data_IF_937936112562
#
_entry.id   IF_937936112562
#
_cell.length_a   1.000
_cell.length_b   1.000
_cell.length_c   1.000
_cell.angle_alpha   90.00
_cell.angle_beta   90.00
_cell.angle_gamma   90.00
#
_symmetry.space_group_name_H-M   'P 1'
#
loop_
_entity.id
_entity.type
_entity.pdbx_description
1 polymer ?
#
# COMPACT_ATOMS: atom_id res chain seq x y z
N UNK A 1 -31.57 36.48 17.41
CA UNK A 1 -30.35 35.51 17.73
C UNK A 1 -29.13 35.90 16.56
N UNK A 2 -28.39 35.86 17.17
CA UNK A 2 -26.42 36.09 17.07
C UNK A 2 -25.82 35.17 17.15
N UNK A 3 -25.53 34.58 16.55
CA UNK A 3 -24.58 33.38 16.49
C UNK A 3 -22.88 34.07 17.25
N UNK A 4 -22.48 33.36 17.72
CA UNK A 4 -21.11 33.50 18.36
C UNK A 4 -19.83 32.91 17.55
N UNK A 5 -18.77 33.17 17.01
CA UNK A 5 -18.15 32.54 16.30
C UNK A 5 -17.30 31.84 17.61
N UNK A 6 -17.47 29.94 17.22
CA UNK A 6 -15.99 29.35 18.20
C UNK A 6 -15.02 29.30 17.92
N UNK A 7 -14.26 30.01 18.65
CA UNK A 7 -12.84 30.17 18.42
C UNK A 7 -11.73 29.13 19.08
N UNK A 8 -11.28 28.37 18.40
CA UNK A 8 -10.40 27.10 18.77
C UNK A 8 -9.21 27.49 19.27
N UNK A 9 -8.53 27.07 20.38
CA UNK A 9 -7.80 27.37 20.56
C UNK A 9 -6.04 26.82 20.18
N UNK A 10 -5.49 27.44 19.47
CA UNK A 10 -4.04 27.22 19.06
C UNK A 10 -3.47 26.80 20.32
N UNK A 11 -3.69 25.43 20.69
CA UNK A 11 -2.79 24.23 21.97
C UNK A 11 -2.40 23.51 21.04
N UNK A 12 -1.04 23.65 20.10
CA UNK A 12 -0.61 22.73 19.57
C UNK A 12 0.89 22.66 20.38
N UNK A 13 0.92 21.91 21.65
CA UNK A 13 2.26 21.32 22.18
C UNK A 13 3.27 21.47 21.09
N UNK A 14 4.29 21.63 21.32
CA UNK A 14 5.99 20.98 20.21
C UNK A 14 5.67 18.83 20.65
N UNK A 15 5.34 18.64 19.53
CA UNK A 15 5.73 17.04 19.57
C UNK A 15 6.86 17.58 19.58
N UNK A 16 7.24 16.50 20.93
CA UNK A 16 8.86 15.46 20.71
C UNK A 16 9.58 15.64 19.94
N UNK A 17 10.86 16.07 19.72
CA UNK A 17 11.43 15.45 18.41
C UNK A 17 11.58 14.08 18.38
N UNK A 18 11.56 13.33 17.15
CA UNK A 18 11.70 11.81 17.26
C UNK A 18 13.29 11.54 17.09
N UNK A 19 13.58 10.90 18.13
CA UNK A 19 15.02 10.79 17.98
C UNK A 19 15.22 10.01 17.03
N UNK A 20 14.55 9.21 16.16
CA UNK A 20 14.42 8.25 15.14
C UNK A 20 14.36 9.37 13.68
N UNK A 21 14.24 10.49 13.70
CA UNK A 21 14.07 11.22 12.31
C UNK A 21 14.79 10.93 11.20
N UNK A 22 14.17 10.62 10.37
CA UNK A 22 15.08 10.52 8.69
C UNK A 22 15.70 11.29 8.34
N UNK A 23 17.39 11.21 7.86
CA UNK A 23 17.80 12.19 7.00
C UNK A 23 17.28 11.83 5.83
N UNK A 24 17.79 13.14 4.77
CA UNK A 24 17.21 13.11 3.15
C UNK A 24 17.84 11.59 2.49
N UNK A 25 19.44 11.23 2.42
CA UNK A 25 19.44 10.26 2.32
C UNK A 25 18.84 9.19 2.58
N UNK A 26 18.34 8.52 3.97
CA UNK A 26 17.84 7.73 4.17
C UNK A 26 16.56 7.53 3.44
N UNK A 27 15.78 8.52 3.81
CA UNK A 27 14.25 8.74 2.76
C UNK A 27 14.61 8.39 1.54
N UNK A 28 15.56 8.72 0.72
CA UNK A 28 15.41 8.17 -0.64
C UNK A 28 15.83 6.64 -0.88
N UNK A 29 16.75 6.11 0.23
CA UNK A 29 17.04 4.55 0.33
C UNK A 29 15.59 3.60 0.53
N UNK A 30 15.06 4.65 1.71
CA UNK A 30 13.48 4.17 2.11
C UNK A 30 12.76 3.89 0.89
N UNK A 31 12.71 4.95 0.23
CA UNK A 31 12.14 5.20 -1.28
C UNK A 31 11.96 4.23 -2.11
N UNK A 32 13.19 3.83 -2.44
CA UNK A 32 13.69 2.97 -3.15
C UNK A 32 13.71 1.27 -2.98
N UNK A 33 13.71 1.08 -1.73
CA UNK A 33 13.24 -0.50 -1.03
C UNK A 33 12.04 -0.42 -0.98
N UNK A 34 11.21 1.03 -0.66
CA UNK A 34 9.55 0.51 -0.99
C UNK A 34 9.03 0.32 -2.65
N UNK A 35 10.17 1.45 -3.71
CA UNK A 35 9.23 1.07 -4.43
C UNK A 35 9.74 -0.53 -5.49
N UNK A 36 10.64 -1.08 -5.22
CA UNK A 36 11.54 -2.22 -5.17
C UNK A 36 10.59 -3.34 -4.92
N UNK A 37 9.89 -3.01 -3.68
CA UNK A 37 9.14 -4.02 -3.35
C UNK A 37 8.25 -3.97 -3.95
N UNK A 38 7.13 -2.83 -3.79
CA UNK A 38 5.73 -2.89 -4.62
C UNK A 38 6.15 -3.13 -6.29
N UNK A 39 6.97 -3.08 -6.47
CA UNK A 39 6.86 -3.78 -8.31
C UNK A 39 6.89 -5.03 -8.33
N UNK A 40 7.80 -5.41 -7.33
CA UNK A 40 7.94 -7.39 -6.96
C UNK A 40 6.24 -7.74 -6.59
N UNK A 41 5.55 -7.65 -5.72
CA UNK A 41 3.89 -7.85 -5.48
C UNK A 41 3.09 -7.33 -6.72
N UNK A 42 3.18 -6.01 -7.45
CA UNK A 42 2.62 -5.41 -8.83
C UNK A 42 2.64 -6.83 -9.74
N UNK A 43 4.02 -7.48 -10.26
CA UNK A 43 4.36 -8.47 -11.11
C UNK A 43 3.73 -9.74 -10.87
N UNK A 44 3.65 -10.02 -9.22
CA UNK A 44 3.13 -11.65 -9.11
C UNK A 44 1.06 -11.02 -9.01
N UNK A 45 0.95 -9.86 -8.57
CA UNK A 45 -0.58 -9.64 -8.89
C UNK A 45 -1.00 -9.47 -10.18
N UNK A 46 0.15 -9.07 -10.67
CA UNK A 46 -0.72 -8.88 -12.46
C UNK A 46 -0.73 -10.34 -13.25
N UNK A 47 -0.28 -11.05 -12.99
CA UNK A 47 0.77 -12.84 -13.11
C UNK A 47 -1.39 -13.37 -12.79
N UNK A 48 -1.40 -13.11 -11.78
CA UNK A 48 -2.87 -13.70 -11.15
C UNK A 48 -3.81 -13.24 -11.82
N UNK A 49 -4.00 -11.60 -11.53
CA UNK A 49 -5.39 -11.14 -12.06
C UNK A 49 -5.24 -10.88 -13.64
N UNK A 50 -4.25 -10.51 -14.61
CA UNK A 50 -4.29 -10.41 -15.78
C UNK A 50 -5.00 -10.92 -16.54
N UNK A 51 -5.12 -12.50 -16.79
CA UNK A 51 -6.14 -13.76 -16.76
C UNK A 51 -7.50 -13.15 -17.21
N UNK A 52 -8.11 -12.18 -15.70
CA UNK A 52 -9.44 -11.89 -15.46
C UNK A 52 -9.64 -10.40 -16.05
N UNK A 53 -8.84 -9.35 -15.80
CA UNK A 53 -8.69 -8.08 -16.18
C UNK A 53 -9.01 -7.73 -17.61
N UNK A 54 -8.06 -8.11 -18.43
CA UNK A 54 -7.83 -8.17 -19.90
C UNK A 54 -9.00 -8.36 -20.35
N UNK A 55 -10.21 -9.51 -20.34
CA UNK A 55 -11.33 -9.68 -20.52
C UNK A 55 -12.81 -8.78 -19.98
N UNK A 56 -12.48 -8.50 -19.33
CA UNK A 56 -13.25 -7.60 -17.95
C UNK A 56 -14.03 -6.04 -18.98
N UNK A 57 -14.82 -5.96 -19.11
CA UNK A 57 -16.00 -5.01 -19.82
C UNK A 57 -16.26 -4.22 -18.83
N UNK A 58 -15.83 -4.29 -17.65
CA UNK A 58 -16.56 -3.75 -16.43
C UNK A 58 -15.33 -3.60 -15.73
N UNK A 59 -14.33 -2.20 -15.83
CA UNK A 59 -12.79 -2.05 -15.12
C UNK A 59 -13.87 -1.84 -13.38
N UNK A 60 -13.22 -2.58 -12.78
CA UNK A 60 -13.67 -2.84 -10.84
C UNK A 60 -12.47 -1.28 -10.62
N UNK A 61 -11.60 -1.02 -11.33
CA UNK A 61 -10.64 0.51 -10.99
C UNK A 61 -11.77 1.96 -11.09
N UNK A 62 -11.59 2.55 -9.99
CA UNK A 62 -12.08 3.58 -9.90
C UNK A 62 -11.14 5.15 -9.57
N UNK A 63 -11.77 6.33 -10.52
CA UNK A 63 -10.74 7.21 -9.98
C UNK A 63 -10.59 8.03 -8.55
N UNK A 64 -11.60 7.49 -7.51
CA UNK A 64 -11.17 7.49 -6.13
C UNK A 64 -10.48 7.25 -5.57
N UNK A 65 -9.82 6.13 -5.99
CA UNK A 65 -8.44 5.21 -5.86
C UNK A 65 -7.33 6.00 -6.22
N UNK A 66 -7.04 6.58 -7.45
CA UNK A 66 -6.69 6.85 -8.05
C UNK A 66 -5.82 8.33 -7.51
N UNK A 67 -7.18 9.03 -7.04
CA UNK A 67 -6.68 10.39 -6.00
C UNK A 67 -5.63 10.56 -5.38
N UNK A 68 -5.26 8.79 -4.38
CA UNK A 68 -4.53 8.54 -3.30
C UNK A 68 -3.17 9.06 -3.80
N UNK A 69 -3.16 8.31 -4.95
CA UNK A 69 -1.84 8.19 -5.90
C UNK A 69 -0.89 9.82 -6.41
N UNK A 70 -2.21 10.62 -6.49
CA UNK A 70 -2.02 12.11 -7.21
C UNK A 70 -1.69 12.80 -6.07
N UNK A 71 -2.35 12.46 -5.12
CA UNK A 71 -2.69 13.90 -3.86
C UNK A 71 -1.48 13.46 -2.32
N UNK A 72 -1.69 12.15 -2.68
CA UNK A 72 -0.17 11.80 -1.65
C UNK A 72 1.50 12.59 -1.80
N UNK A 73 2.30 12.90 -1.21
CA UNK A 73 3.62 13.00 -1.23
C UNK A 73 4.52 12.01 -1.10
N UNK A 74 4.29 11.35 -0.45
CA UNK A 74 4.77 9.99 -0.49
C UNK A 74 4.89 9.39 -2.15
N UNK A 75 3.72 8.82 -2.56
CA UNK A 75 3.29 8.80 -3.25
C UNK A 75 4.08 8.84 -4.68
N UNK A 76 3.97 10.11 -4.84
CA UNK A 76 4.94 11.13 -5.94
C UNK A 76 5.82 11.43 -5.88
N UNK A 77 6.88 10.88 -4.37
CA UNK A 77 8.13 10.48 -4.34
C UNK A 77 8.93 8.91 -4.98
N UNK A 78 7.24 8.19 -4.66
CA UNK A 78 7.90 7.01 -4.98
C UNK A 78 7.53 6.22 -6.91
N UNK A 79 6.32 7.72 -7.13
CA UNK A 79 5.87 6.88 -8.65
C UNK A 79 6.81 8.12 -9.73
N UNK A 80 7.14 8.85 -9.14
CA UNK A 80 8.12 10.23 -9.74
C UNK A 80 6.53 10.78 -10.40
N UNK A 81 6.57 12.08 -11.13
CA UNK A 81 5.54 13.44 -10.60
C UNK A 81 4.88 13.35 -12.75
N UNK A 82 5.55 12.16 -13.42
CA UNK A 82 5.97 11.59 -15.21
C UNK A 82 4.79 11.85 -15.69
N UNK A 83 3.48 11.44 -15.04
CA UNK A 83 2.21 11.10 -15.45
C UNK A 83 1.22 11.62 -15.02
N UNK A 84 -0.01 12.63 -15.78
CA UNK A 84 -0.73 13.38 -16.03
C UNK A 84 -1.81 12.32 -15.40
N UNK A 85 -2.50 13.65 -14.25
CA UNK A 85 -3.61 12.72 -13.58
C UNK A 85 -5.07 13.37 -14.02
N UNK A 86 -5.99 12.80 -15.12
CA UNK A 86 -7.02 13.20 -15.43
C UNK A 86 -8.43 12.90 -14.42
N UNK A 87 -8.80 14.33 -14.18
CA UNK A 87 -10.03 14.14 -13.37
C UNK A 87 -11.16 13.22 -13.12
N UNK A 88 -11.41 12.89 -14.74
CA UNK A 88 -12.27 11.77 -14.95
C UNK A 88 -12.15 10.39 -15.02
N UNK A 89 -10.82 10.19 -15.65
CA UNK A 89 -10.22 8.69 -15.55
C UNK A 89 -9.08 8.13 -14.94
N UNK A 90 -8.79 9.54 -13.60
CA UNK A 90 -7.52 9.30 -13.04
C UNK A 90 -6.92 8.75 -13.94
N UNK A 91 -5.77 7.90 -13.34
CA UNK A 91 -4.85 6.97 -14.16
C UNK A 91 -5.31 5.71 -15.03
N UNK A 92 -6.52 5.75 -15.14
CA UNK A 92 -7.09 4.62 -16.15
C UNK A 92 -7.29 4.69 -17.64
N UNK A 93 -6.47 3.80 -18.21
CA UNK A 93 -6.95 3.73 -19.69
C UNK A 93 -7.62 2.57 -20.11
N UNK A 94 -7.44 2.35 -21.66
CA UNK A 94 -8.08 1.74 -22.04
C UNK A 94 -7.63 -0.17 -22.08
N UNK A 95 -6.76 -0.01 -21.21
CA UNK A 95 -6.17 -1.39 -21.49
C UNK A 95 -5.70 -1.57 -19.67
N UNK A 96 -6.44 -0.50 -18.74
CA UNK A 96 -6.53 -0.57 -17.42
C UNK A 96 -5.38 0.81 -16.67
N UNK A 97 -4.75 0.37 -15.66
CA UNK A 97 -4.41 1.60 -15.23
C UNK A 97 -2.79 1.43 -15.91
N UNK A 98 -2.73 3.42 -16.27
CA UNK A 98 -1.05 3.37 -16.87
C UNK A 98 0.03 3.83 -15.91
N UNK A 99 -0.27 3.57 -14.73
CA UNK A 99 0.93 4.24 -14.16
C UNK A 99 1.71 2.51 -14.31
N UNK A 100 3.40 2.83 -15.14
CA UNK A 100 4.12 2.01 -15.26
C UNK A 100 4.83 1.56 -13.61
N UNK A 101 4.96 2.64 -12.59
CA UNK A 101 5.97 2.24 -11.68
C UNK A 101 4.80 2.74 -10.25
N UNK A 102 4.58 1.56 -9.49
CA UNK A 102 4.37 2.21 -8.26
C UNK A 102 2.73 2.13 -8.21
N UNK A 103 1.53 1.29 -7.91
CA UNK A 103 0.09 1.58 -7.38
C UNK A 103 -0.11 2.24 -5.89
N UNK A 104 -0.74 2.78 -5.27
CA UNK A 104 -1.34 2.94 -4.40
C UNK A 104 -1.77 1.46 -3.61
N UNK A 105 -1.46 1.99 -2.05
CA UNK A 105 -1.40 0.56 -1.49
C UNK A 105 -2.77 -0.04 -1.70
N UNK A 106 -4.00 0.85 -1.80
CA UNK A 106 -5.27 0.39 -2.09
C UNK A 106 -5.76 0.16 -3.04
N UNK A 107 -4.74 0.22 -4.01
CA UNK A 107 -4.70 -0.72 -5.47
C UNK A 107 -4.20 -1.97 -5.36
N UNK A 108 -4.12 -1.93 -4.80
CA UNK A 108 -3.37 -3.75 -4.14
C UNK A 108 -3.96 -4.57 -3.26
N UNK A 109 -5.07 -3.71 -1.94
CA UNK A 109 -5.93 -4.27 -1.38
C UNK A 109 -6.90 -4.77 -2.01
N UNK A 110 -7.38 -3.70 -2.45
CA UNK A 110 -8.85 -3.73 -3.81
C UNK A 110 -8.59 -5.25 -4.72
N UNK A 111 -8.93 -6.08 -4.40
CA UNK A 111 -8.80 -7.78 -5.82
C UNK A 111 -10.30 -7.83 -6.10
N UNK A 112 -10.72 -7.37 -7.32
CA UNK A 112 -12.22 -7.93 -7.77
C UNK A 112 -12.46 -8.96 -7.02
N UNK A 113 -13.88 -8.78 -6.64
CA UNK A 113 -14.56 -9.67 -6.16
C UNK A 113 -14.80 -11.16 -7.04
N UNK A 114 -15.09 -11.27 -8.44
CA UNK A 114 -14.49 -12.12 -9.63
C UNK A 114 -13.54 -12.81 -9.28
N UNK A 115 -12.47 -12.17 -9.39
CA UNK A 115 -11.28 -12.58 -9.05
C UNK A 115 -10.94 -13.65 -8.13
N UNK A 116 -11.07 -13.19 -6.83
CA UNK A 116 -11.15 -13.77 -6.09
C UNK A 116 -12.15 -15.37 -5.29
N UNK A 117 -13.68 -14.95 -6.42
CA UNK A 117 -14.56 -15.97 -6.73
C UNK A 117 -13.73 -17.29 -7.25
N UNK A 118 -12.92 -16.59 -8.32
CA UNK A 118 -12.42 -17.69 -9.15
C UNK A 118 -11.22 -18.65 -8.94
N UNK A 119 -10.45 -17.91 -7.72
CA UNK A 119 -9.81 -18.78 -6.59
C UNK A 119 -9.53 -20.06 -6.50
N UNK A 120 -8.96 -21.29 -6.52
CA UNK A 120 -9.22 -22.68 -6.78
C UNK A 120 -9.54 -23.18 -5.03
N UNK A 121 -9.66 -22.61 -4.14
CA UNK A 121 -9.15 -22.95 -2.55
C UNK A 121 -9.59 -21.43 -2.02
N UNK A 122 -9.99 -21.95 -0.47
CA UNK A 122 -9.77 -20.97 0.74
C UNK A 122 -8.42 -20.50 1.07
N UNK A 123 -7.22 -21.12 0.90
CA UNK A 123 -6.00 -21.12 0.74
C UNK A 123 -5.76 -19.88 0.07
N UNK A 124 -6.24 -20.02 -1.37
CA UNK A 124 -6.00 -19.32 -2.57
C UNK A 124 -6.22 -18.33 -2.10
N UNK A 125 -7.66 -18.04 -2.01
CA UNK A 125 -8.49 -16.76 -1.52
C UNK A 125 -7.83 -15.89 -0.86
N UNK A 126 -7.42 -16.61 0.68
CA UNK A 126 -6.71 -16.10 1.72
C UNK A 126 -5.30 -15.71 1.64
N UNK A 127 -4.13 -16.39 0.54
CA UNK A 127 -3.00 -15.94 0.13
C UNK A 127 -3.30 -14.68 -0.99
N UNK A 128 -4.39 -14.69 -1.40
CA UNK A 128 -4.22 -13.76 -2.67
C UNK A 128 -4.63 -12.15 -1.88
N UNK A 129 -5.71 -12.33 -0.41
CA UNK A 129 -5.78 -11.44 0.51
C UNK A 129 -4.63 -11.17 1.02
N UNK A 130 -3.63 -11.37 1.87
CA UNK A 130 -2.76 -11.54 2.06
C UNK A 130 -1.48 -10.56 1.16
N UNK A 131 -1.66 -11.10 0.02
CA UNK A 131 -0.70 -10.29 -0.77
C UNK A 131 -1.15 -8.52 -1.55
N UNK A 132 -2.65 -8.66 -1.39
CA UNK A 132 -3.27 -7.37 -1.50
C UNK A 132 -2.43 -6.22 -0.41
N UNK A 133 -2.42 -6.99 0.51
CA UNK A 133 -2.28 -5.92 1.96
C UNK A 133 -0.93 -5.50 2.01
N UNK A 134 0.01 -6.36 1.69
CA UNK A 134 1.51 -6.15 1.84
C UNK A 134 2.47 -4.95 2.11
N UNK A 135 1.80 -3.89 0.94
CA UNK A 135 2.05 -2.77 0.46
C UNK A 135 1.28 -1.43 1.50
N UNK A 136 0.44 -1.93 1.92
CA UNK A 136 -0.14 -1.04 3.20
C UNK A 136 0.10 -1.61 4.75
N UNK A 137 0.77 -2.71 4.69
CA UNK A 137 1.39 -3.10 5.64
C UNK A 137 2.68 -2.20 5.95
N UNK A 138 3.33 -2.14 5.70
CA UNK A 138 4.63 -1.38 5.15
C UNK A 138 4.51 -0.41 5.91
N UNK A 139 3.62 0.74 5.59
CA UNK A 139 3.86 1.97 6.28
C UNK A 139 2.83 1.92 6.94
N UNK A 140 2.01 1.01 7.50
CA UNK A 140 1.27 1.53 9.03
C UNK A 140 1.68 1.11 9.95
N UNK A 141 0.84 2.43 10.55
CA UNK A 141 1.99 3.15 12.05
C UNK A 141 2.99 3.79 11.83
N UNK A 142 3.38 4.05 10.68
CA UNK A 142 5.08 4.65 10.24
C UNK A 142 4.86 6.22 10.59
N UNK A 143 4.24 6.93 10.47
CA UNK A 143 4.27 8.48 10.65
C UNK A 143 3.00 8.64 11.59
N UNK A 144 3.07 8.87 12.92
CA UNK A 144 2.22 9.24 13.83
C UNK A 144 1.21 8.14 14.43
N UNK A 145 1.69 6.92 14.27
CA UNK A 145 0.85 5.89 13.92
C UNK A 145 -0.20 5.90 13.33
N UNK A 146 -0.25 6.69 12.12
CA UNK A 146 -1.13 6.52 10.62
C UNK A 146 0.00 6.04 9.43
N UNK A 147 -0.50 5.69 8.86
CA UNK A 147 -0.28 5.01 7.08
C UNK A 147 0.77 6.41 6.40
N UNK A 148 2.39 5.83 5.97
CA UNK A 148 3.12 6.80 5.51
C UNK A 148 2.33 7.35 4.37
N UNK A 149 1.52 7.00 3.94
CA UNK A 149 0.73 7.75 2.57
C UNK A 149 -0.23 9.02 2.96
N UNK A 150 -0.35 9.15 4.26
CA UNK A 150 -1.63 10.31 4.65
C UNK A 150 -0.04 11.13 5.27
N UNK A 151 0.85 11.21 4.80
CA UNK A 151 1.95 12.01 5.02
C UNK A 151 1.91 13.10 4.34
N UNK A 152 1.48 14.38 4.70
CA UNK A 152 1.08 15.57 3.59
C UNK A 152 2.08 16.67 3.13
N UNK A 153 3.02 16.46 4.14
CA UNK A 153 4.31 17.33 4.12
C UNK A 153 5.64 16.27 3.82
N UNK A 154 6.78 17.11 3.47
CA UNK A 154 8.25 16.68 3.19
C UNK A 154 8.98 16.41 4.82
N UNK A 155 8.06 17.51 5.79
CA UNK A 155 8.65 17.36 7.11
C UNK A 155 8.04 16.56 7.72
N UNK A 156 6.84 15.93 7.46
CA UNK A 156 5.78 14.53 7.97
C UNK A 156 6.59 13.76 7.40
N UNK A 157 7.00 13.53 6.34
CA UNK A 157 7.92 12.32 5.55
C UNK A 157 9.67 11.92 6.65
N UNK A 158 10.12 13.31 6.64
CA UNK A 158 11.10 13.06 7.70
C UNK A 158 10.83 12.62 8.96
N UNK A 159 9.72 12.72 10.00
CA UNK A 159 9.69 12.69 10.71
C UNK A 159 8.83 10.76 11.03
N UNK A 160 8.99 9.92 10.00
CA UNK A 160 8.68 8.84 9.87
C UNK A 160 9.39 7.71 10.39
N UNK A 161 9.09 6.67 11.28
CA UNK A 161 9.81 6.14 12.06
C UNK A 161 10.59 5.02 11.01
N UNK A 162 11.89 5.08 10.69
CA UNK A 162 12.60 4.27 9.57
C UNK A 162 12.85 3.43 10.42
N UNK A 163 12.92 2.95 11.78
CA UNK A 163 12.67 1.72 12.47
C UNK A 163 11.53 0.51 12.18
N UNK A 164 10.79 0.86 12.45
CA UNK A 164 9.43 0.72 12.10
C UNK A 164 9.23 -0.07 10.81
N UNK A 165 9.11 1.14 9.83
CA UNK A 165 9.20 1.40 8.27
C UNK A 165 9.98 -0.10 7.91
N UNK A 166 11.05 0.00 8.34
CA UNK A 166 12.30 -1.40 8.01
C UNK A 166 12.02 -2.37 8.49
N UNK A 167 11.87 -2.92 9.53
CA UNK A 167 10.80 -4.21 10.61
C UNK A 167 9.37 -4.62 9.74
N UNK A 168 8.73 -3.79 9.11
CA UNK A 168 7.77 -4.21 8.41
C UNK A 168 8.32 -4.86 7.14
N UNK A 169 9.14 -3.83 6.58
CA UNK A 169 9.28 -4.27 5.10
C UNK A 169 10.03 -5.65 5.45
N UNK A 170 10.59 -6.17 6.20
CA UNK A 170 11.95 -7.07 6.43
C UNK A 170 10.71 -8.00 6.54
N UNK A 171 9.82 -8.18 7.23
CA UNK A 171 8.05 -8.84 7.25
C UNK A 171 7.26 -8.98 6.18
N UNK A 172 7.42 -8.31 5.28
CA UNK A 172 6.82 -8.06 3.82
C UNK A 172 7.19 -9.18 3.25
N UNK A 173 9.16 -8.66 2.98
CA UNK A 173 9.95 -9.87 2.25
C UNK A 173 9.49 -11.14 2.41
N UNK A 174 9.56 -11.42 3.35
CA UNK A 174 9.21 -12.81 4.40
C UNK A 174 8.29 -13.28 4.04
N UNK A 175 6.91 -12.46 3.83
CA UNK A 175 5.81 -12.89 3.84
C UNK A 175 5.46 -12.65 2.31
N UNK A 176 6.09 -12.11 1.18
CA UNK A 176 6.42 -11.75 0.12
C UNK A 176 6.86 -13.64 -0.68
N UNK A 177 7.55 -13.88 -0.38
CA UNK A 177 8.80 -14.70 -0.47
C UNK A 177 7.89 -16.43 -0.39
N UNK A 178 6.94 -16.41 0.95
CA UNK A 178 5.94 -17.14 0.92
C UNK A 178 4.91 -17.52 0.22
N UNK A 179 4.31 -16.37 -0.07
CA UNK A 179 2.84 -16.08 -1.25
C UNK A 179 3.76 -16.36 -2.55
N UNK A 180 5.21 -16.26 -3.14
CA UNK A 180 5.35 -16.07 -4.26
C UNK A 180 5.67 -17.23 -4.33
N UNK A 181 6.05 -18.25 -3.33
CA UNK A 181 6.14 -19.98 -3.71
C UNK A 181 5.15 -20.63 -4.09
N UNK A 182 3.98 -20.49 -2.92
CA UNK A 182 2.88 -20.91 -3.32
C UNK A 182 2.13 -20.67 -4.46
N UNK A 183 2.06 -19.40 -5.12
CA UNK A 183 1.71 -19.69 -6.53
C UNK A 183 2.31 -19.79 -7.40
N UNK A 184 3.63 -20.40 -7.03
CA UNK A 184 4.57 -20.70 -8.43
C UNK A 184 4.61 -22.11 -8.23
N UNK A 185 4.15 -22.95 -6.98
CA UNK A 185 4.73 -24.35 -6.95
C UNK A 185 3.25 -25.05 -6.58
N UNK A 186 2.14 -24.27 -6.44
CA UNK A 186 0.86 -24.84 -5.84
C UNK A 186 1.29 -25.50 -4.62
N UNK A 187 1.61 -25.80 -3.64
CA UNK A 187 1.80 -26.03 -2.45
C UNK A 187 1.42 -25.33 -1.70
N UNK A 188 1.04 -26.55 -0.78
CA UNK A 188 -0.32 -26.16 0.75
C UNK A 188 1.04 -25.17 1.79
N UNK A 189 0.40 -24.25 2.52
CA UNK A 189 0.99 -23.17 3.31
C UNK A 189 1.54 -24.13 4.34
N UNK A 190 2.25 -24.53 5.28
CA UNK A 190 2.96 -24.74 6.23
C UNK A 190 2.71 -23.73 7.73
N UNK A 191 2.61 -24.69 8.52
CA UNK A 191 2.32 -23.72 9.84
C UNK A 191 3.29 -22.51 10.17
N UNK A 192 4.32 -22.48 10.07
CA UNK A 192 5.18 -21.29 10.32
C UNK A 192 4.97 -20.02 9.51
N UNK A 193 4.43 -20.74 8.10
CA UNK A 193 4.33 -20.05 6.64
C UNK A 193 2.70 -18.98 7.01
N UNK A 194 1.55 -19.56 7.81
CA UNK A 194 0.68 -19.22 7.84
C UNK A 194 0.96 -18.05 9.29
N UNK A 195 1.71 -18.35 10.17
CA UNK A 195 2.03 -17.34 10.85
C UNK A 195 2.50 -16.49 10.42
N UNK A 196 3.43 -16.61 9.51
CA UNK A 196 3.97 -15.05 9.36
C UNK A 196 3.26 -14.71 8.43
N UNK A 197 2.07 -15.17 7.65
CA UNK A 197 1.23 -14.27 6.81
C UNK A 197 0.12 -13.47 7.80
N UNK A 198 -0.01 -14.42 8.94
CA UNK A 198 -1.27 -13.81 10.13
C UNK A 198 -1.35 -12.63 10.52
N UNK A 199 0.62 -12.31 10.90
CA UNK A 199 1.00 -11.42 11.25
C UNK A 199 0.80 -10.11 10.36
N UNK A 200 1.12 -9.95 9.22
CA UNK A 200 0.18 -9.18 7.98
C UNK A 200 -1.30 -8.85 7.93
N UNK A 201 -1.93 -9.94 8.21
CA UNK A 201 -3.40 -9.40 8.62
C UNK A 201 -3.86 -9.09 9.83
N UNK A 202 -3.49 -9.50 10.83
CA UNK A 202 -3.57 -8.87 12.12
C UNK A 202 -3.59 -7.36 12.49
N UNK A 203 -2.47 -6.76 11.54
CA UNK A 203 -1.97 -6.03 11.72
C UNK A 203 -3.41 -4.43 10.95
N UNK A 204 -4.41 -5.28 10.28
CA UNK A 204 -5.13 -4.84 9.86
C UNK A 204 -6.85 -4.42 11.30
N UNK A 205 -7.18 -5.63 11.65
CA UNK A 205 -7.81 -5.29 12.63
C UNK A 205 -8.02 -4.72 14.23
N UNK A 206 -6.83 -4.73 14.51
CA UNK A 206 -6.32 -3.88 15.49
C UNK A 206 -6.57 -2.25 15.81
N UNK A 207 -6.81 -1.59 14.73
CA UNK A 207 -7.33 -0.14 13.58
C UNK A 207 -8.32 0.09 13.65
N UNK A 208 -9.11 -0.76 13.94
CA UNK A 208 -11.03 -0.69 13.02
C UNK A 208 -11.78 -0.45 14.82
#
# INVERSE_FOLDING_TARGET
>A
MACRPLSFPDCLLPIPANSNAITATEFNSTLESYRSFELKVSRLMQGICAPYCGVCKTPCCRVGICREAFESPFLLAVHGAGQAFDPKSGYLGGSGCKLSTGRPPLCHSFVCGLIVSKQPSDEHRYALDCLGDLVGFIQTKVWQKRQLVEAMTEADLLNADKSVFDARLTLAEAAFTVLASFFTHHRALGFHELETLNRIRKHELAGS
#
